data_IF_330188122046
#
_entry.id   IF_330188122046
#
_cell.length_a   1.000
_cell.length_b   1.000
_cell.length_c   1.000
_cell.angle_alpha   90.00
_cell.angle_beta   90.00
_cell.angle_gamma   90.00
#
_symmetry.space_group_name_H-M   'P 1'
#
loop_
_entity.id
_entity.type
_entity.pdbx_description
1 polymer ?
#
# COMPACT_ATOMS: atom_id res chain seq x y z
N UNK A 1 -22.74 -7.05 -13.45
CA UNK A 1 -23.87 -7.03 -12.71
C UNK A 1 -23.04 -5.95 -11.24
N UNK A 2 -23.42 -5.17 -11.14
CA UNK A 2 -22.80 -4.02 -10.12
C UNK A 2 -23.63 -5.04 -8.60
N UNK A 3 -22.96 -5.52 -8.31
CA UNK A 3 -23.07 -5.49 -6.56
C UNK A 3 -22.56 -4.40 -5.89
N UNK A 4 -23.39 -4.52 -4.55
CA UNK A 4 -23.45 -3.38 -3.66
C UNK A 4 -21.68 -3.58 -2.84
N UNK A 5 -21.22 -2.63 -1.98
CA UNK A 5 -20.57 -2.90 -1.19
C UNK A 5 -20.71 -3.85 -0.21
N UNK A 6 -20.12 -4.88 0.13
CA UNK A 6 -20.60 -5.86 1.36
C UNK A 6 -19.93 -5.65 2.29
N UNK A 7 -20.73 -5.56 3.70
CA UNK A 7 -20.48 -5.13 4.90
C UNK A 7 -18.53 -5.57 5.48
N UNK A 8 -18.64 -6.66 5.00
CA UNK A 8 -17.24 -7.35 5.49
C UNK A 8 -15.71 -6.64 4.72
N UNK A 9 -16.30 -6.23 3.61
CA UNK A 9 -15.11 -5.27 3.17
C UNK A 9 -15.13 -3.87 3.22
N UNK A 10 -16.30 -3.20 3.77
CA UNK A 10 -16.56 -2.11 4.63
C UNK A 10 -15.30 -2.41 5.87
N UNK A 11 -15.23 -3.39 6.65
CA UNK A 11 -15.35 -3.25 8.14
C UNK A 11 -13.36 -3.78 7.49
N UNK A 12 -13.33 -4.45 7.09
CA UNK A 12 -11.72 -4.62 6.74
C UNK A 12 -11.10 -3.36 6.36
N UNK A 13 -11.59 -2.59 5.41
CA UNK A 13 -10.95 -1.34 4.57
C UNK A 13 -11.10 -0.23 5.49
N UNK A 14 -12.11 0.04 6.73
CA UNK A 14 -12.03 1.01 8.19
C UNK A 14 -10.69 0.21 9.04
N UNK A 15 -10.38 -1.06 9.56
CA UNK A 15 -9.87 -2.02 10.02
C UNK A 15 -8.31 -1.49 9.73
N UNK A 16 -8.04 -1.44 8.20
CA UNK A 16 -6.89 -1.14 7.68
C UNK A 16 -6.36 0.18 7.57
N UNK A 17 -7.44 1.42 7.26
CA UNK A 17 -7.61 2.77 7.42
C UNK A 17 -6.78 3.47 8.61
N UNK A 18 -7.66 2.40 9.97
CA UNK A 18 -7.67 3.32 10.94
C UNK A 18 -6.20 2.41 11.39
N UNK A 19 -5.55 1.23 10.91
CA UNK A 19 -3.71 0.85 11.28
C UNK A 19 -3.07 2.54 10.49
N UNK A 20 -3.23 2.12 9.36
CA UNK A 20 -2.50 3.23 8.94
C UNK A 20 -2.47 4.36 9.08
N UNK A 21 -3.77 4.74 9.74
CA UNK A 21 -3.73 6.76 10.16
C UNK A 21 -2.99 6.34 11.70
N UNK A 22 -2.83 5.38 12.43
CA UNK A 22 -2.27 5.11 13.45
C UNK A 22 -0.65 5.27 13.48
N UNK A 23 -0.31 4.60 12.07
CA UNK A 23 1.08 4.52 11.87
C UNK A 23 1.56 5.78 11.38
N UNK A 24 0.95 6.55 10.64
CA UNK A 24 1.42 7.92 9.91
C UNK A 24 0.90 9.04 10.63
N UNK A 25 -0.07 9.05 11.72
CA UNK A 25 0.29 9.85 12.90
C UNK A 25 1.03 9.89 13.76
N UNK A 26 1.38 8.36 14.10
CA UNK A 26 2.48 8.73 15.54
C UNK A 26 3.54 8.14 14.43
N UNK A 27 3.87 8.05 13.57
CA UNK A 27 5.12 8.72 12.96
C UNK A 27 5.51 9.89 12.61
N UNK A 28 4.13 10.87 12.20
CA UNK A 28 4.89 12.45 12.41
C UNK A 28 4.78 12.96 13.93
N UNK A 29 4.00 12.35 14.57
CA UNK A 29 4.01 13.15 15.85
C UNK A 29 5.25 12.61 16.58
N UNK A 30 5.41 11.27 16.93
CA UNK A 30 6.38 10.82 17.58
C UNK A 30 7.72 9.61 16.79
N UNK A 31 8.51 9.97 15.69
CA UNK A 31 8.97 9.21 15.12
C UNK A 31 10.31 8.09 15.92
N UNK A 32 10.41 7.99 16.79
CA UNK A 32 10.93 7.34 18.12
C UNK A 32 10.14 6.09 18.36
N UNK A 33 8.90 6.42 18.36
CA UNK A 33 7.64 5.20 19.16
C UNK A 33 7.15 4.62 17.89
N UNK A 34 7.10 4.94 16.72
CA UNK A 34 6.60 4.68 14.89
C UNK A 34 6.58 2.93 15.58
N UNK A 35 5.21 2.29 15.11
CA UNK A 35 4.60 0.93 15.34
C UNK A 35 5.86 0.32 15.09
N UNK A 36 6.68 0.50 14.01
CA UNK A 36 7.64 -0.52 13.14
C UNK A 36 8.74 -0.78 14.13
N UNK A 37 9.08 -1.77 14.00
CA UNK A 37 10.20 -2.40 14.53
C UNK A 37 11.42 -2.56 13.87
N UNK A 38 11.62 -0.88 13.80
CA UNK A 38 12.66 -0.52 13.27
C UNK A 38 13.66 1.03 13.86
N UNK A 39 14.42 1.20 13.71
CA UNK A 39 14.60 2.84 14.18
C UNK A 39 14.81 3.74 12.93
N UNK A 40 14.61 4.75 12.98
CA UNK A 40 14.37 5.89 11.91
C UNK A 40 15.11 7.45 12.10
N UNK A 41 15.36 7.81 11.11
CA UNK A 41 15.44 9.60 11.55
C UNK A 41 14.34 10.11 11.31
N UNK A 42 13.81 11.21 11.86
CA UNK A 42 12.68 12.54 11.77
C UNK A 42 12.61 12.32 10.76
N UNK A 43 13.40 12.60 9.55
CA UNK A 43 12.59 12.67 8.13
C UNK A 43 12.29 11.43 7.19
N UNK A 44 12.94 10.07 7.16
CA UNK A 44 12.67 9.01 7.32
C UNK A 44 11.05 8.13 7.77
N UNK A 45 10.80 8.84 9.33
CA UNK A 45 9.93 8.45 9.93
C UNK A 45 8.34 9.65 9.09
N UNK A 46 8.55 10.50 8.96
CA UNK A 46 7.94 11.64 8.24
C UNK A 46 7.50 11.20 7.10
N UNK A 47 8.80 10.60 5.93
CA UNK A 47 8.38 10.30 4.65
C UNK A 47 7.65 8.58 4.72
N UNK A 48 8.17 7.85 5.86
CA UNK A 48 7.04 6.69 5.72
C UNK A 48 5.31 6.68 6.20
N UNK A 49 5.58 7.76 7.39
CA UNK A 49 3.82 8.17 7.76
C UNK A 49 3.21 8.73 6.40
N UNK A 50 3.78 9.88 5.58
CA UNK A 50 3.13 10.03 4.69
C UNK A 50 2.69 9.29 4.10
N UNK A 51 3.80 7.98 3.58
CA UNK A 51 3.00 7.03 2.66
C UNK A 51 1.85 5.96 3.01
N UNK A 52 1.88 5.71 4.31
CA UNK A 52 0.49 5.40 5.31
C UNK A 52 -0.47 5.88 4.97
N UNK A 53 -0.35 7.75 5.51
CA UNK A 53 -1.58 8.77 5.32
C UNK A 53 -2.45 8.29 3.91
N UNK A 54 -1.08 8.67 3.01
CA UNK A 54 -2.07 8.91 1.71
C UNK A 54 -2.61 7.49 1.30
N UNK A 55 -2.13 6.27 1.87
CA UNK A 55 -2.71 5.13 1.87
C UNK A 55 -3.73 4.98 2.78
N UNK A 56 -3.98 5.20 3.68
CA UNK A 56 -5.13 5.63 4.37
C UNK A 56 -6.03 6.05 3.97
N UNK A 57 -6.23 7.28 3.35
CA UNK A 57 -6.38 8.54 2.75
C UNK A 57 -7.67 7.54 1.17
N UNK A 58 -6.70 6.69 0.84
CA UNK A 58 -7.04 6.14 -0.03
C UNK A 58 -8.26 4.77 -0.45
N UNK A 59 -8.09 4.48 1.21
CA UNK A 59 -8.60 3.07 1.76
C UNK A 59 -10.16 4.23 2.42
N UNK A 60 -9.99 5.24 2.85
CA UNK A 60 -11.42 6.07 3.32
C UNK A 60 -11.65 6.36 2.31
N UNK A 61 -11.44 6.79 1.27
CA UNK A 61 -12.19 7.37 -0.14
C UNK A 61 -13.04 6.40 -0.66
N UNK A 62 -11.94 5.21 -0.22
CA UNK A 62 -13.13 3.81 -1.13
C UNK A 62 -14.06 3.07 -0.23
N UNK A 63 -14.22 3.54 1.14
CA UNK A 63 -15.63 3.63 1.87
C UNK A 63 -16.50 4.04 1.52
N UNK A 64 -16.50 5.20 0.81
CA UNK A 64 -17.72 5.91 -0.07
C UNK A 64 -18.07 5.55 -1.25
N UNK A 65 -17.08 4.59 -1.74
CA UNK A 65 -17.97 3.75 -2.87
C UNK A 65 -18.90 2.85 -2.54
N UNK A 66 -19.71 2.98 -3.86
CA UNK A 66 -20.99 2.47 -3.84
C UNK A 66 -21.04 0.72 -4.74
N UNK A 67 -19.77 0.39 -5.16
CA UNK A 67 -19.85 -0.28 -5.58
C UNK A 67 -18.90 -1.50 -5.49
N UNK A 68 -18.35 -2.60 -5.06
CA UNK A 68 -17.48 -3.59 -4.65
C UNK A 68 -16.55 -3.40 -5.57
N UNK A 69 -16.97 -3.38 -7.25
CA UNK A 69 -15.53 -3.50 -8.04
C UNK A 69 -14.76 -2.12 -7.53
N UNK A 70 -15.39 -0.46 -7.40
CA UNK A 70 -14.77 0.58 -7.56
C UNK A 70 -13.24 0.56 -5.93
N UNK A 71 -13.47 -0.33 -5.24
CA UNK A 71 -12.69 -1.21 -4.02
C UNK A 71 -11.77 -1.96 -4.57
N UNK A 72 -11.92 -2.77 -5.32
CA UNK A 72 -10.77 -3.18 -6.02
C UNK A 72 -9.44 -3.06 -6.18
N UNK A 73 -8.91 -2.08 -6.54
CA UNK A 73 -7.51 -1.32 -7.06
C UNK A 73 -6.82 -1.04 -5.48
N UNK A 74 -7.50 -0.41 -4.70
CA UNK A 74 -6.99 -0.42 -3.46
C UNK A 74 -6.63 -1.87 -2.60
N UNK A 75 -7.75 -2.42 -2.84
CA UNK A 75 -7.49 -3.64 -2.09
C UNK A 75 -6.56 -4.34 -2.42
N UNK A 76 -6.23 -4.77 -3.73
CA UNK A 76 -5.19 -5.67 -4.44
C UNK A 76 -3.87 -4.73 -3.91
N UNK A 77 -4.06 -3.38 -4.31
CA UNK A 77 -2.66 -2.57 -4.31
C UNK A 77 -2.77 -2.70 -2.56
N UNK A 78 -3.26 -2.49 -1.56
CA UNK A 78 -2.96 -3.30 -0.07
C UNK A 78 -2.23 -4.63 -0.32
N UNK A 79 -2.79 -5.47 -0.70
CA UNK A 79 -2.60 -6.87 -0.60
C UNK A 79 -1.14 -6.92 -1.16
N UNK A 80 -0.57 -5.86 -2.41
CA UNK A 80 1.22 -6.00 -3.05
C UNK A 80 2.00 -5.42 -2.15
N UNK A 81 1.58 -4.47 -1.45
CA UNK A 81 2.26 -3.59 -0.56
C UNK A 81 2.56 -4.36 0.93
N UNK A 82 1.34 -5.05 1.59
CA UNK A 82 1.63 -5.92 2.73
C UNK A 82 2.46 -7.21 2.46
N UNK A 83 2.35 -8.01 1.28
CA UNK A 83 3.03 -9.10 0.86
C UNK A 83 3.92 -8.71 0.70
N UNK A 84 4.47 -7.47 -0.12
CA UNK A 84 6.05 -7.01 -0.64
C UNK A 84 6.79 -6.85 1.06
N UNK A 85 5.81 -6.17 1.76
CA UNK A 85 6.58 -5.82 3.33
C UNK A 85 6.88 -6.88 4.11
N UNK A 86 5.82 -7.89 3.74
CA UNK A 86 6.09 -9.03 4.80
C UNK A 86 7.52 -9.90 4.08
N UNK A 87 7.28 -10.08 2.53
CA UNK A 87 8.89 -10.54 2.10
C UNK A 87 10.13 -9.58 2.51
N UNK A 88 10.27 -8.37 2.43
CA UNK A 88 11.30 -7.97 2.85
C UNK A 88 11.77 -8.08 4.63
N UNK A 89 10.28 -8.13 5.24
CA UNK A 89 10.64 -8.30 6.52
C UNK A 89 11.78 -10.23 6.58
N UNK A 90 10.50 -11.10 6.49
CA UNK A 90 11.15 -12.27 6.18
C UNK A 90 12.61 -12.02 5.93
N UNK A 91 12.99 -12.11 4.64
CA UNK A 91 14.43 -11.88 3.73
C UNK A 91 15.51 -10.62 4.78
N UNK A 92 15.26 -9.54 5.45
CA UNK A 92 15.85 -8.97 5.81
C UNK A 92 15.60 -9.45 7.79
N UNK A 93 15.44 -9.77 8.19
CA UNK A 93 14.82 -10.47 9.33
C UNK A 93 15.88 -10.02 10.75
N UNK A 94 16.86 -10.39 10.27
CA UNK A 94 18.30 -9.83 11.49
C UNK A 94 18.06 -8.59 11.15
N UNK A 95 17.73 -7.23 10.65
CA UNK A 95 17.64 -6.04 10.84
C UNK A 95 16.52 -5.60 11.06
N UNK A 96 15.80 -5.96 11.76
CA UNK A 96 14.21 -6.02 12.56
C UNK A 96 14.59 -6.20 14.31
N UNK A 97 14.28 -5.44 15.40
CA UNK A 97 13.72 -6.02 16.30
C UNK A 97 13.59 -7.08 16.53
N UNK A 98 14.99 -7.95 16.96
CA UNK A 98 13.72 -9.51 17.25
C UNK A 98 13.58 -9.88 18.88
N UNK A 99 13.50 -9.20 19.34
CA UNK A 99 13.09 -9.51 20.86
C UNK A 99 11.40 -9.53 20.51
N UNK A 100 10.65 -10.71 20.82
CA UNK A 100 9.29 -10.51 20.68
C UNK A 100 8.67 -9.04 21.44
N UNK A 101 8.43 -8.11 20.70
CA UNK A 101 7.88 -7.02 21.29
C UNK A 101 6.33 -6.87 20.67
N UNK A 102 5.43 -6.03 20.80
CA UNK A 102 4.46 -5.80 20.62
C UNK A 102 4.41 -4.69 19.22
N UNK A 103 5.52 -4.41 18.68
CA UNK A 103 5.78 -3.44 18.08
C UNK A 103 6.03 -5.03 16.71
N UNK A 104 6.41 -6.23 17.22
CA UNK A 104 7.00 -6.58 16.13
C UNK A 104 5.76 -7.67 15.97
N UNK A 105 4.82 -8.32 16.82
CA UNK A 105 3.83 -9.07 16.76
C UNK A 105 2.98 -8.28 15.97
N UNK A 106 2.33 -6.99 15.97
CA UNK A 106 1.40 -5.78 15.42
C UNK A 106 2.16 -5.94 13.76
N UNK A 107 3.59 -5.23 13.98
CA UNK A 107 4.03 -5.70 12.67
C UNK A 107 3.65 -7.15 11.76
N UNK A 108 4.04 -8.11 11.98
CA UNK A 108 4.04 -9.23 11.12
C UNK A 108 2.87 -9.49 11.32
N UNK A 109 2.05 -9.58 12.21
CA UNK A 109 0.57 -10.28 12.25
C UNK A 109 -0.02 -9.18 11.45
N UNK A 110 0.06 -7.63 11.16
CA UNK A 110 -0.75 -7.22 10.15
C UNK A 110 -0.62 -7.28 8.87
N UNK A 111 0.91 -7.65 8.76
CA UNK A 111 1.23 -8.73 7.30
C UNK A 111 0.97 -9.53 6.72
N UNK A 112 0.79 -10.77 8.06
CA UNK A 112 0.10 -11.85 7.33
C UNK A 112 -1.56 -12.14 7.11
N UNK A 113 -2.05 -11.06 8.17
CA UNK A 113 -3.50 -11.19 7.76
C UNK A 113 -3.99 -9.94 6.69
N UNK A 114 -3.19 -9.48 6.42
CA UNK A 114 -4.07 -8.60 5.42
C UNK A 114 -4.03 -8.65 4.32
N UNK A 115 -2.82 -9.62 3.47
CA UNK A 115 -2.67 -10.42 2.00
C UNK A 115 -3.82 -11.27 2.06
N UNK A 116 -3.90 -11.99 3.09
CA UNK A 116 -4.85 -13.57 3.45
C UNK A 116 -6.25 -13.13 3.68
N UNK A 117 -6.47 -12.05 4.03
CA UNK A 117 -8.09 -11.27 4.27
C UNK A 117 -8.18 -11.00 3.12
N UNK A 118 -7.44 -9.82 2.26
CA UNK A 118 -7.64 -9.76 1.04
C UNK A 118 -8.23 -11.03 -0.22
N UNK A 119 -6.93 -11.56 -0.41
CA UNK A 119 -7.46 -13.16 -0.91
C UNK A 119 -8.51 -13.79 -0.86
N UNK A 120 -9.16 -13.82 0.36
CA UNK A 120 -10.03 -14.29 0.77
C UNK A 120 -11.71 -13.30 0.19
N UNK A 121 -11.31 -12.25 0.28
CA UNK A 121 -12.65 -10.90 -0.71
C UNK A 121 -12.37 -10.78 -1.98
N UNK A 122 -10.72 -10.96 -2.50
CA UNK A 122 -11.14 -11.41 -4.04
C UNK A 122 -11.72 -12.39 -4.39
N UNK A 123 -11.50 -13.73 -4.09
CA UNK A 123 -11.75 -15.28 -4.86
C UNK A 123 -13.62 -14.74 -4.18
N UNK A 124 -13.72 -15.12 -2.81
CA UNK A 124 -15.00 -15.42 -2.44
C UNK A 124 -16.47 -14.01 -3.09
N UNK A 125 -15.78 -12.91 -3.28
CA UNK A 125 -16.86 -11.74 -4.15
C UNK A 125 -16.08 -11.73 -5.28
N UNK A 126 -15.28 -12.34 -6.24
CA UNK A 126 -15.29 -12.29 -7.13
C UNK A 126 -14.28 -11.07 -7.89
N UNK A 127 -13.92 -10.51 -7.49
CA UNK A 127 -13.49 -9.48 -7.28
C UNK A 127 -11.75 -9.13 -8.12
N UNK A 128 -11.68 -10.63 -9.23
CA UNK A 128 -10.44 -10.61 -9.53
C UNK A 128 -10.26 -9.73 -11.14
N UNK A 129 -11.17 -9.80 -11.96
CA UNK A 129 -11.32 -9.20 -12.75
C UNK A 129 -11.90 -7.53 -12.80
N UNK A 130 -11.48 -6.53 -13.78
CA UNK A 130 -12.07 -5.71 -13.72
C UNK A 130 -13.83 -5.93 -14.26
N UNK A 131 -14.47 -4.93 -13.70
CA UNK A 131 -16.26 -4.73 -13.94
C UNK A 131 -16.49 -4.24 -15.33
N UNK A 132 -15.18 -2.99 -15.90
CA UNK A 132 -15.69 -2.48 -17.20
C UNK A 132 -14.27 -2.30 -17.85
N UNK A 133 -13.95 -3.86 -18.26
CA UNK A 133 -12.50 -3.25 -18.74
C UNK A 133 -12.32 -2.32 -20.31
N UNK A 134 -11.24 -1.16 -20.13
CA UNK A 134 -10.77 -0.71 -21.26
C UNK A 134 -10.43 0.54 -20.55
N UNK A 135 -10.13 1.84 -21.86
CA UNK A 135 -9.73 2.97 -21.41
C UNK A 135 -10.51 4.14 -21.20
N UNK A 136 -10.13 5.12 -20.81
CA UNK A 136 -10.57 6.46 -20.14
C UNK A 136 -10.06 7.67 -20.76
N UNK A 137 -10.33 8.65 -20.63
CA UNK A 137 -9.15 10.00 -20.95
C UNK A 137 -8.19 10.16 -19.95
N UNK A 138 -8.20 9.83 -18.68
CA UNK A 138 -7.25 9.60 -17.56
C UNK A 138 -6.43 8.59 -17.58
N UNK A 139 -6.67 7.46 -18.64
CA UNK A 139 -5.70 6.27 -18.48
C UNK A 139 -4.35 6.67 -18.88
N UNK A 140 -3.81 7.73 -19.69
CA UNK A 140 -2.17 7.74 -20.29
C UNK A 140 -1.96 8.56 -18.89
N UNK A 141 -2.51 8.79 -18.47
CA UNK A 141 -1.88 9.80 -16.86
C UNK A 141 -1.74 8.63 -15.89
N UNK A 142 -2.41 7.85 -15.61
CA UNK A 142 -2.24 6.65 -14.66
C UNK A 142 -1.05 5.57 -15.32
N UNK A 143 -1.37 5.35 -16.61
CA UNK A 143 -0.43 4.38 -17.11
C UNK A 143 1.02 5.10 -16.93
N UNK A 144 1.01 6.51 -17.12
CA UNK A 144 2.57 6.88 -16.43
C UNK A 144 3.10 7.25 -15.39
N UNK A 145 1.70 7.83 -14.60
CA UNK A 145 2.23 7.55 -12.93
C UNK A 145 2.57 6.20 -12.20
N UNK A 146 2.05 4.59 -13.05
CA UNK A 146 2.26 3.20 -13.05
C UNK A 146 3.67 3.16 -13.36
N UNK A 147 4.23 3.71 -14.60
CA UNK A 147 5.16 3.59 -15.30
C UNK A 147 6.59 3.89 -14.34
N UNK A 148 6.22 4.99 -13.96
CA UNK A 148 7.30 6.00 -13.26
C UNK A 148 7.67 5.67 -11.34
N UNK A 149 6.61 5.10 -10.86
CA UNK A 149 6.72 4.81 -9.50
C UNK A 149 6.47 3.58 -9.90
N UNK A 150 6.36 2.26 -10.63
CA UNK A 150 6.50 1.18 -10.93
C UNK A 150 8.17 1.37 -10.89
N UNK A 151 8.74 1.98 -12.23
CA UNK A 151 10.25 1.64 -12.47
C UNK A 151 11.20 2.18 -11.23
N UNK A 152 10.42 3.41 -10.46
CA UNK A 152 11.49 3.72 -9.18
C UNK A 152 11.22 2.68 -7.98
N UNK A 153 10.27 1.79 -7.52
CA UNK A 153 9.85 1.30 -6.63
C UNK A 153 10.57 -0.23 -7.67
N UNK A 154 10.86 -0.65 -8.47
CA UNK A 154 11.33 -1.59 -9.09
C UNK A 154 13.37 -1.67 -8.75
N UNK A 155 13.19 -0.47 -9.08
CA UNK A 155 14.84 0.53 -8.71
C UNK A 155 15.41 0.16 -7.33
N UNK A 156 14.52 0.55 -6.33
CA UNK A 156 14.67 0.70 -5.28
C UNK A 156 14.86 -0.66 -4.53
N UNK A 157 13.95 -1.79 -4.42
CA UNK A 157 13.74 -3.10 -4.27
C UNK A 157 14.61 -3.85 -4.93
N UNK A 158 15.45 -3.74 -6.10
CA UNK A 158 16.21 -4.65 -6.83
C UNK A 158 17.59 -4.53 -6.61
N UNK A 159 17.84 -2.69 -6.49
CA UNK A 159 19.02 -2.30 -6.19
C UNK A 159 19.27 -1.36 -5.31
N UNK A 160 18.72 -1.59 -3.96
CA UNK A 160 18.64 -1.18 -2.77
C UNK A 160 19.65 -0.18 -2.24
N UNK A 161 21.10 -0.26 -2.57
CA UNK A 161 22.21 0.31 -2.19
C UNK A 161 22.46 1.31 -3.15
N UNK A 162 22.42 1.11 -4.48
CA UNK A 162 22.54 2.30 -5.08
C UNK A 162 21.13 3.21 -5.28
N UNK A 163 20.13 2.89 -5.03
CA UNK A 163 18.80 3.64 -4.92
C UNK A 163 19.18 4.82 -3.48
N UNK A 164 19.62 4.03 -2.27
CA UNK A 164 20.32 4.66 -0.99
C UNK A 164 21.84 5.49 -1.28
N UNK A 165 22.28 5.44 -2.26
CA UNK A 165 23.11 6.71 -2.70
C UNK A 165 22.53 7.47 -3.74
N UNK A 166 22.06 7.63 -4.52
CA UNK A 166 20.73 8.34 -4.87
C UNK A 166 19.93 9.43 -4.51
N UNK A 167 19.69 8.60 -3.60
CA UNK A 167 18.24 9.25 -3.21
C UNK A 167 18.83 10.44 -2.20
N UNK A 168 17.65 11.78 -2.54
CA UNK A 168 17.80 13.14 -2.13
C UNK A 168 18.37 13.30 -1.01
N UNK A 169 18.55 12.53 -0.03
CA UNK A 169 19.03 12.36 1.88
C UNK A 169 19.02 11.26 2.03
N UNK A 170 20.09 10.88 3.32
CA UNK A 170 20.30 9.87 3.82
C UNK A 170 19.38 8.44 3.69
N UNK A 171 19.02 7.71 3.29
CA UNK A 171 18.58 6.65 3.65
C UNK A 171 19.97 5.24 3.82
N UNK A 172 18.81 4.03 4.39
CA UNK A 172 19.56 3.11 4.39
C UNK A 172 19.27 2.37 3.33
N UNK A 173 19.95 1.11 2.71
CA UNK A 173 19.31 0.04 1.47
C UNK A 173 18.22 -0.44 2.21
N UNK A 174 17.70 -1.23 3.44
CA UNK A 174 16.68 -1.49 3.84
C UNK A 174 15.35 -0.44 3.98
N UNK A 175 15.70 0.71 4.46
CA UNK A 175 14.71 1.69 4.36
C UNK A 175 14.38 2.09 2.94
N UNK A 176 15.07 2.02 1.67
CA UNK A 176 14.94 2.13 -0.04
C UNK A 176 14.22 0.72 -0.15
N UNK A 177 14.45 -0.68 0.32
CA UNK A 177 13.25 -1.42 -0.12
C UNK A 177 11.76 -1.29 0.81
N UNK A 178 11.49 -0.85 2.05
CA UNK A 178 10.23 -1.06 2.71
C UNK A 178 9.46 0.57 1.70
N UNK A 179 10.03 1.45 1.09
CA UNK A 179 9.85 2.47 -0.13
C UNK A 179 9.61 2.11 -0.96
N UNK A 180 10.08 0.92 -1.62
CA UNK A 180 9.90 0.27 -2.96
C UNK A 180 8.41 -0.73 -2.84
N UNK A 181 8.19 -1.09 -1.64
CA UNK A 181 6.85 -2.05 -1.29
C UNK A 181 5.90 -0.66 -2.02
N UNK A 182 5.53 0.46 -1.27
CA UNK A 182 4.40 1.52 -1.54
C UNK A 182 4.39 2.05 -3.22
N UNK A 183 5.26 2.51 -3.47
CA UNK A 183 5.86 2.68 -4.82
C UNK A 183 5.06 1.79 -6.09
N UNK A 184 5.60 0.41 -5.40
CA UNK A 184 4.67 -0.66 -6.31
C UNK A 184 3.33 -1.06 -6.49
N UNK A 185 2.74 -0.59 -4.74
CA UNK A 185 1.40 -0.93 -4.39
C UNK A 185 0.92 0.63 -5.45
N UNK A 186 1.64 1.74 -5.15
CA UNK A 186 0.48 2.87 -6.01
C UNK A 186 0.96 2.25 -7.52
N UNK A 187 1.67 1.79 -8.14
CA UNK A 187 2.00 1.72 -9.68
C UNK A 187 0.71 0.93 -9.89
N UNK A 188 0.67 -0.03 -9.18
CA UNK A 188 -0.22 -1.14 -9.36
C UNK A 188 -1.77 -0.72 -9.38
N UNK A 189 -1.94 0.17 -8.61
CA UNK A 189 -3.15 1.03 -8.39
C UNK A 189 -3.95 1.90 -9.38
N UNK A 190 -2.07 2.35 -9.58
CA UNK A 190 -2.48 3.31 -11.02
C UNK A 190 -2.89 2.45 -12.19
N UNK A 191 -2.40 1.29 -12.22
CA UNK A 191 -2.52 0.59 -13.48
C UNK A 191 -3.41 -0.21 -13.46
N UNK A 192 -4.48 -0.52 -12.40
CA UNK A 192 -5.83 -0.55 -12.57
C UNK A 192 -6.56 0.08 -13.06
N UNK A 193 -6.76 1.00 -12.49
CA UNK A 193 -7.16 2.21 -12.21
C UNK A 193 -7.26 2.41 -14.39
N UNK A 194 -6.20 2.92 -15.08
CA UNK A 194 -6.06 2.84 -16.34
C UNK A 194 -6.90 1.85 -16.94
N UNK A 195 -7.33 0.69 -16.46
CA UNK A 195 -8.02 -0.43 -16.83
C UNK A 195 -9.74 -0.53 -16.82
N UNK A 196 -10.02 0.18 -16.20
CA UNK A 196 -11.56 0.67 -15.91
C UNK A 196 -12.24 1.98 -16.54
N UNK A 197 -13.46 1.35 -17.63
CA UNK A 197 -13.80 2.64 -18.86
C UNK A 197 -15.12 2.80 -17.48
N UNK A 198 -15.30 2.99 -16.45
CA UNK A 198 -16.49 3.82 -15.93
C UNK A 198 -17.01 4.81 -15.85
N UNK A 199 -17.90 5.64 -15.98
CA UNK A 199 -17.83 6.94 -16.52
C UNK A 199 -17.99 7.52 -14.94
N UNK A 200 -18.52 6.88 -13.88
CA UNK A 200 -18.75 8.03 -13.00
C UNK A 200 -17.60 8.25 -12.16
N UNK A 201 -16.50 7.61 -12.50
CA UNK A 201 -15.01 8.26 -12.11
C UNK A 201 -14.57 9.47 -12.52
N UNK A 202 -14.79 9.74 -13.79
CA UNK A 202 -14.60 10.56 -14.81
C UNK A 202 -15.48 11.99 -14.98
N UNK A 203 -16.93 11.67 -14.64
CA UNK A 203 -17.78 12.89 -14.71
C UNK A 203 -17.99 13.82 -14.10
N UNK A 204 -16.58 14.73 -14.41
CA UNK A 204 -16.99 16.29 -13.91
C UNK A 204 -17.35 17.28 -15.44
#
# INVERSE_FOLDING_TARGET
MNRSMTWWIRAFLISSALRGLGLGINGLLNYREISIPLQFTPLNAAFVAGLYLAGSIGLILTLFARERADARPFLIGTAVVTTLLLAVTGLRWAEFETTLSSKLIGWVGSYVFDPVAITLLLTTHGLGSPAQPGSHRLSPLFVAEAAVLGMLGWFMLALPEAAAAVWPWRIEPLMAQLYSCFFIAFAVIALLASQEQRPVLVRN
#
